data_IF_427542400081
#
_entry.id   IF_427542400081
#
_cell.length_a   1.000
_cell.length_b   1.000
_cell.length_c   1.000
_cell.angle_alpha   90.00
_cell.angle_beta   90.00
_cell.angle_gamma   90.00
#
_symmetry.space_group_name_H-M   'P 1'
#
loop_
_entity.id
_entity.type
_entity.pdbx_description
1 polymer ?
#
# COMPACT_ATOMS: atom_id res chain seq x y z
N UNK A 1 -37.43 -13.91 -27.88
CA UNK A 1 -36.46 -12.29 -27.66
C UNK A 1 -35.58 -13.38 -27.01
N UNK A 2 -34.64 -14.07 -27.10
CA UNK A 2 -33.53 -14.38 -26.47
C UNK A 2 -32.45 -13.26 -25.98
N UNK A 3 -31.97 -12.72 -24.84
CA UNK A 3 -30.76 -11.86 -24.81
C UNK A 3 -29.63 -13.40 -24.32
N UNK A 4 -28.46 -13.03 -25.01
CA UNK A 4 -27.35 -13.66 -25.21
C UNK A 4 -26.86 -12.74 -23.45
N UNK A 5 -26.42 -14.10 -22.88
CA UNK A 5 -25.69 -13.50 -21.35
C UNK A 5 -24.08 -13.66 -22.04
N UNK A 6 -24.10 -12.15 -21.67
CA UNK A 6 -22.71 -11.91 -21.83
C UNK A 6 -21.56 -13.02 -21.52
N UNK A 7 -20.61 -13.89 -21.89
CA UNK A 7 -19.50 -14.65 -21.71
C UNK A 7 -18.35 -14.02 -21.18
N UNK A 8 -17.88 -12.63 -20.67
CA UNK A 8 -17.24 -12.08 -20.13
C UNK A 8 -16.71 -12.32 -18.67
N UNK A 9 -15.50 -12.75 -18.08
CA UNK A 9 -15.19 -13.41 -16.88
C UNK A 9 -15.73 -11.47 -16.04
N UNK A 10 -16.59 -11.74 -14.49
CA UNK A 10 -16.78 -11.06 -13.70
C UNK A 10 -15.48 -9.58 -13.81
N UNK A 11 -15.30 -8.52 -13.42
CA UNK A 11 -14.67 -7.51 -13.41
C UNK A 11 -14.30 -8.06 -11.99
N UNK A 12 -12.81 -8.70 -11.15
CA UNK A 12 -12.73 -8.13 -10.34
C UNK A 12 -10.91 -7.69 -10.04
N UNK A 13 -11.07 -7.29 -8.93
CA UNK A 13 -9.26 -6.74 -8.74
C UNK A 13 -8.37 -7.85 -8.75
N UNK A 14 -8.74 -9.32 -8.65
CA UNK A 14 -8.39 -11.07 -9.04
C UNK A 14 -8.12 -11.05 -10.23
N UNK A 15 -9.04 -10.43 -11.04
CA UNK A 15 -8.75 -11.09 -12.68
C UNK A 15 -8.39 -9.89 -12.92
N UNK A 16 -7.84 -8.64 -13.00
CA UNK A 16 -6.48 -7.84 -13.05
C UNK A 16 -5.39 -8.51 -12.72
N UNK A 17 -5.36 -9.30 -11.79
CA UNK A 17 -4.07 -10.08 -11.80
C UNK A 17 -3.49 -9.70 -10.26
N UNK A 18 -4.36 -9.10 -9.22
CA UNK A 18 -4.25 -8.58 -8.20
C UNK A 18 -4.18 -9.38 -6.55
N UNK A 19 -3.40 -9.83 -6.10
CA UNK A 19 -3.22 -10.93 -5.12
C UNK A 19 -3.32 -10.18 -3.92
N UNK A 20 -4.53 -9.92 -2.86
CA UNK A 20 -4.56 -8.41 -1.73
C UNK A 20 -3.77 -9.24 -0.80
N UNK A 21 -4.17 -10.63 -0.30
CA UNK A 21 -3.36 -11.85 0.72
C UNK A 21 -1.95 -11.81 0.51
N UNK A 22 -1.62 -11.80 -0.82
CA UNK A 22 -0.27 -12.14 -0.99
C UNK A 22 0.89 -10.44 -0.45
N UNK A 23 0.17 -9.49 -1.03
CA UNK A 23 0.37 -8.23 -0.39
C UNK A 23 0.66 -8.03 0.78
N UNK A 24 -0.28 -8.28 1.68
CA UNK A 24 -0.31 -8.27 2.98
C UNK A 24 0.64 -9.18 3.76
N UNK A 25 0.76 -10.45 3.19
CA UNK A 25 1.86 -11.37 3.24
C UNK A 25 3.58 -11.13 3.40
N UNK A 26 3.73 -9.86 2.20
CA UNK A 26 4.59 -9.40 2.09
C UNK A 26 4.94 -7.96 2.95
N UNK A 27 3.83 -7.49 3.02
CA UNK A 27 4.02 -5.92 4.57
C UNK A 27 4.54 -6.95 5.54
N UNK A 28 3.92 -7.82 6.20
CA UNK A 28 4.54 -8.59 7.21
C UNK A 28 5.51 -9.03 7.35
N UNK A 29 5.92 -9.81 6.11
CA UNK A 29 7.90 -10.07 5.83
C UNK A 29 8.52 -8.98 5.97
N UNK A 30 8.44 -7.95 5.24
CA UNK A 30 9.16 -6.71 5.32
C UNK A 30 9.20 -5.42 6.82
N UNK A 31 8.00 -5.62 7.83
CA UNK A 31 8.06 -5.15 8.48
C UNK A 31 9.59 -4.88 9.71
N UNK A 32 9.88 -6.17 9.88
CA UNK A 32 11.28 -5.99 10.47
C UNK A 32 12.38 -5.25 9.74
N UNK A 33 12.17 -5.14 8.29
CA UNK A 33 13.56 -4.74 7.81
C UNK A 33 13.22 -3.21 7.69
N UNK A 34 12.21 -2.81 7.45
CA UNK A 34 11.59 -1.55 7.27
C UNK A 34 11.70 -0.97 8.24
N UNK A 35 11.66 -1.64 9.34
CA UNK A 35 11.61 -0.86 11.70
C UNK A 35 13.12 -0.66 11.57
N UNK A 36 14.13 -1.45 10.74
CA UNK A 36 15.77 -1.14 11.12
C UNK A 36 16.12 0.08 10.17
N UNK A 37 15.09 0.80 9.26
CA UNK A 37 15.65 2.03 8.73
C UNK A 37 15.06 3.31 9.13
N UNK A 38 14.02 3.18 10.80
CA UNK A 38 13.14 3.95 11.27
C UNK A 38 14.10 5.37 11.53
N UNK A 39 13.52 6.60 11.57
CA UNK A 39 14.06 7.43 12.17
C UNK A 39 13.01 8.34 13.13
N UNK A 40 13.61 8.74 13.92
CA UNK A 40 12.74 9.53 14.96
C UNK A 40 11.51 10.34 14.51
N UNK A 41 11.56 10.92 13.33
CA UNK A 41 10.50 11.93 12.46
C UNK A 41 9.57 11.33 11.76
N UNK A 42 10.14 9.80 11.31
CA UNK A 42 8.90 8.83 11.28
C UNK A 42 7.58 8.77 12.02
N UNK A 43 6.42 9.29 11.65
CA UNK A 43 5.17 9.40 12.59
C UNK A 43 4.27 7.97 12.63
N UNK A 44 4.99 6.76 11.70
CA UNK A 44 4.21 5.60 11.56
C UNK A 44 4.79 4.47 11.30
N UNK A 45 4.11 3.25 10.68
CA UNK A 45 5.19 2.43 10.01
C UNK A 45 4.58 2.26 8.71
N UNK A 46 4.64 0.47 8.45
CA UNK A 46 4.40 0.31 6.90
C UNK A 46 3.36 -0.61 7.30
N UNK A 47 2.35 -0.48 6.25
CA UNK A 47 0.82 -1.44 6.18
C UNK A 47 -0.39 -0.74 6.56
N UNK A 48 -0.16 1.15 6.52
CA UNK A 48 -1.14 1.86 6.43
C UNK A 48 -1.75 2.65 5.03
N UNK A 49 -2.82 3.08 4.62
CA UNK A 49 -3.08 3.70 3.57
C UNK A 49 -1.41 4.97 3.16
N UNK A 50 -1.10 5.40 4.06
CA UNK A 50 0.30 6.09 3.78
C UNK A 50 1.22 6.48 4.96
N UNK A 51 2.45 6.94 5.11
CA UNK A 51 3.03 7.05 6.19
C UNK A 51 3.15 8.53 6.10
N UNK A 52 3.81 9.13 7.32
CA UNK A 52 3.96 10.19 7.59
C UNK A 52 5.52 10.96 8.45
N UNK A 53 6.21 11.81 7.85
CA UNK A 53 7.36 12.15 8.25
C UNK A 53 6.97 13.65 9.06
N UNK A 54 7.89 13.72 9.73
CA UNK A 54 7.60 15.17 10.36
C UNK A 54 8.85 16.06 10.01
N UNK A 55 8.61 17.15 9.15
CA UNK A 55 9.85 17.86 8.69
C UNK A 55 10.25 18.77 9.72
N UNK A 56 11.95 18.91 9.66
CA UNK A 56 12.44 19.57 11.13
C UNK A 56 11.81 21.02 11.25
N UNK A 57 11.11 21.84 12.13
CA UNK A 57 11.35 22.96 12.23
C UNK A 57 12.20 24.21 11.85
N UNK A 58 13.54 23.62 11.95
CA UNK A 58 14.73 24.70 11.40
C UNK A 58 14.61 24.88 10.12
N UNK A 59 14.02 24.54 9.42
CA UNK A 59 13.61 24.31 7.45
C UNK A 59 12.95 25.67 7.51
N UNK A 60 13.36 26.92 6.89
CA UNK A 60 12.52 27.86 6.72
C UNK A 60 11.37 27.78 5.73
N UNK A 61 12.27 27.51 3.86
CA UNK A 61 11.82 27.50 3.60
C UNK A 61 12.50 26.01 2.01
N UNK A 62 12.03 24.74 2.69
CA UNK A 62 12.34 23.84 2.45
C UNK A 62 11.98 23.38 0.45
N UNK A 63 11.51 24.60 -0.21
CA UNK A 63 10.76 24.23 -1.29
C UNK A 63 11.12 24.95 -1.76
#
# INVERSE_FOLDING_TARGET
>A
MTASKDSRPPLSYAAAGVDIDAGDALVERIKPLAKRTMRPEVLGGIGGFGALFEVSKSYKEPV
#
